data_IF_916464455179
#
_entry.id   IF_916464455179
#
_cell.length_a   1.000
_cell.length_b   1.000
_cell.length_c   1.000
_cell.angle_alpha   90.00
_cell.angle_beta   90.00
_cell.angle_gamma   90.00
#
_symmetry.space_group_name_H-M   'P 1'
#
loop_
_entity.id
_entity.type
_entity.pdbx_description
1 polymer ?
#
# COMPACT_ATOMS: atom_id res chain seq x y z
N UNK A 1 -29.35 12.33 10.95
CA UNK A 1 -28.00 13.09 11.14
C UNK A 1 -27.12 12.97 9.93
N UNK A 2 -26.56 13.76 9.43
CA UNK A 2 -25.84 13.84 7.67
C UNK A 2 -24.99 12.26 8.13
N UNK A 3 -25.30 11.69 6.65
CA UNK A 3 -24.08 11.44 6.26
C UNK A 3 -22.97 11.66 5.57
N UNK A 4 -22.60 12.83 5.66
CA UNK A 4 -21.41 13.64 5.15
C UNK A 4 -20.17 12.92 5.42
N UNK A 5 -19.83 12.47 6.71
CA UNK A 5 -18.68 11.73 6.88
C UNK A 5 -18.22 10.22 6.52
N UNK A 6 -18.77 9.91 5.96
CA UNK A 6 -18.94 8.13 5.60
C UNK A 6 -18.17 8.67 3.73
N UNK A 7 -17.22 7.52 3.88
CA UNK A 7 -16.61 7.00 2.49
C UNK A 7 -16.15 6.28 2.31
N UNK A 8 -16.09 5.80 0.81
CA UNK A 8 -15.96 4.10 0.57
C UNK A 8 -14.20 3.62 1.31
N UNK A 9 -13.92 2.97 2.02
CA UNK A 9 -12.65 2.56 2.53
C UNK A 9 -12.41 1.50 1.63
N UNK A 10 -10.97 1.19 1.05
CA UNK A 10 -10.41 0.30 0.62
C UNK A 10 -9.17 0.07 1.39
N UNK A 11 -8.94 -1.28 1.57
CA UNK A 11 -7.97 -1.84 2.63
C UNK A 11 -6.79 -2.40 1.47
N UNK A 12 -5.58 -1.92 1.57
CA UNK A 12 -4.43 -2.40 0.64
C UNK A 12 -3.80 -3.28 1.52
N UNK A 13 -3.36 -4.16 0.73
CA UNK A 13 -1.85 -4.94 1.60
C UNK A 13 -1.00 -5.10 0.68
N UNK A 14 0.70 -4.33 1.41
CA UNK A 14 1.63 -4.20 0.58
C UNK A 14 2.58 -4.56 0.93
N UNK A 15 4.16 -4.22 0.57
CA UNK A 15 5.02 -4.23 1.30
C UNK A 15 5.83 -2.99 1.33
N UNK A 16 6.80 -1.96 2.31
CA UNK A 16 7.59 -1.44 1.92
C UNK A 16 8.68 -2.10 0.58
N UNK A 17 9.01 -0.47 0.29
CA UNK A 17 9.99 -0.23 -1.12
C UNK A 17 10.98 1.08 -0.45
N UNK A 18 12.26 0.32 -0.73
CA UNK A 18 13.75 1.23 -1.14
C UNK A 18 13.82 1.59 -2.05
N UNK A 19 14.71 2.47 -2.54
CA UNK A 19 15.48 2.66 -3.73
C UNK A 19 16.80 2.50 -3.53
N UNK A 20 17.31 1.11 -4.88
CA UNK A 20 18.81 1.01 -4.64
C UNK A 20 19.61 1.87 -5.19
N UNK A 21 20.56 1.51 -5.65
CA UNK A 21 21.71 2.52 -5.74
C UNK A 21 21.69 2.89 -6.98
N UNK A 22 20.93 2.80 -8.00
CA UNK A 22 20.32 2.68 -9.13
C UNK A 22 18.90 4.15 -9.41
N UNK A 23 18.52 4.19 -8.36
CA UNK A 23 17.78 5.02 -7.63
C UNK A 23 16.22 4.07 -8.51
N UNK A 24 16.17 2.53 -8.49
CA UNK A 24 15.05 1.66 -8.79
C UNK A 24 14.66 1.08 -7.77
N UNK A 25 12.90 1.37 -7.58
CA UNK A 25 12.42 0.85 -6.42
C UNK A 25 12.61 -1.39 -6.07
N UNK A 26 12.88 -1.60 -4.56
CA UNK A 26 12.92 -2.69 -4.45
C UNK A 26 12.02 -2.89 -3.68
N UNK A 27 11.81 -4.44 -2.85
CA UNK A 27 11.66 -4.99 -2.05
C UNK A 27 12.04 -4.16 -0.50
N UNK A 28 11.81 -3.76 0.37
CA UNK A 28 12.52 -3.96 1.55
C UNK A 28 12.55 -5.16 2.77
N UNK A 29 13.66 -5.81 2.92
CA UNK A 29 13.84 -6.76 3.74
C UNK A 29 14.12 -6.23 4.80
N UNK A 30 13.69 -7.27 6.19
CA UNK A 30 14.30 -7.09 7.32
C UNK A 30 15.54 -7.69 7.83
N UNK A 31 15.84 -7.48 8.97
CA UNK A 31 16.93 -8.04 9.57
C UNK A 31 17.30 -9.63 9.58
N UNK A 32 15.96 -9.86 9.21
CA UNK A 32 16.12 -11.42 9.02
C UNK A 32 16.00 -12.11 7.46
N UNK A 33 16.27 -10.62 6.54
CA UNK A 33 15.86 -10.92 4.81
C UNK A 33 14.52 -11.37 4.71
N UNK A 34 13.78 -11.12 5.35
CA UNK A 34 12.14 -11.14 4.79
C UNK A 34 11.49 -9.91 4.96
N UNK A 35 10.50 -9.65 3.45
CA UNK A 35 9.47 -9.01 2.94
C UNK A 35 8.11 -9.04 3.57
N UNK A 36 8.33 -7.72 4.48
CA UNK A 36 7.00 -8.18 5.57
C UNK A 36 5.73 -7.50 4.87
N UNK A 37 4.61 -7.99 4.94
CA UNK A 37 3.51 -7.80 4.47
C UNK A 37 2.61 -6.63 5.68
N UNK A 38 2.18 -5.47 5.59
CA UNK A 38 1.17 -4.78 5.90
C UNK A 38 0.35 -4.07 5.19
N UNK A 39 -0.64 -4.17 6.29
CA UNK A 39 -2.09 -3.51 5.85
C UNK A 39 -2.50 -1.71 5.73
N UNK A 40 -2.81 -1.39 4.99
CA UNK A 40 -3.45 0.32 5.02
C UNK A 40 -4.42 0.24 4.53
N UNK A 41 -5.26 1.54 4.31
CA UNK A 41 -6.66 2.10 4.65
C UNK A 41 -6.49 3.38 3.43
N UNK A 42 -7.72 3.24 3.03
CA UNK A 42 -8.13 4.84 2.03
C UNK A 42 -8.59 5.69 3.55
N UNK A 43 -8.15 6.69 3.81
CA UNK A 43 -8.92 8.16 4.77
C UNK A 43 -10.02 9.02 3.94
N UNK A 44 -10.67 9.95 4.87
CA UNK A 44 -10.81 11.32 4.26
C UNK A 44 -10.36 11.58 3.30
N UNK A 45 -8.73 12.30 3.38
CA UNK A 45 -7.70 13.03 3.24
C UNK A 45 -7.46 12.30 2.26
N UNK A 46 -7.26 10.95 2.08
CA UNK A 46 -6.32 10.59 1.02
C UNK A 46 -6.58 11.09 -0.64
N UNK A 47 -5.00 11.36 -1.18
CA UNK A 47 -4.90 12.00 -2.45
C UNK A 47 -4.73 10.79 -3.78
N UNK A 48 -5.13 11.08 -4.55
CA UNK A 48 -4.72 10.17 -5.70
C UNK A 48 -5.77 8.77 -5.81
N UNK A 49 -5.81 7.85 -7.09
CA UNK A 49 -6.42 6.68 -6.51
C UNK A 49 -5.46 5.84 -7.04
N UNK A 50 -5.98 4.32 -6.49
CA UNK A 50 -5.95 3.00 -6.52
C UNK A 50 -5.69 2.51 -8.45
N UNK A 51 -5.37 2.25 -8.81
CA UNK A 51 -5.15 1.63 -10.65
C UNK A 51 -5.11 0.48 -10.35
N UNK A 52 -4.26 -0.38 -9.97
CA UNK A 52 -3.42 -1.86 -10.46
C UNK A 52 -2.99 -1.93 -9.46
N UNK A 53 -2.27 -3.60 -9.33
CA UNK A 53 -1.56 -3.78 -8.15
C UNK A 53 0.62 -3.68 -8.98
N UNK A 54 1.81 -3.28 -8.05
CA UNK A 54 2.41 -2.54 -8.28
C UNK A 54 2.54 -1.26 -8.50
N UNK A 55 1.16 -0.20 -8.18
CA UNK A 55 1.47 1.07 -7.80
C UNK A 55 1.50 1.39 -6.32
N UNK A 56 2.95 2.41 -6.47
CA UNK A 56 2.86 2.67 -5.39
C UNK A 56 2.08 3.84 -4.64
N UNK A 57 2.21 3.75 -2.81
CA UNK A 57 1.67 4.47 -2.46
C UNK A 57 2.35 5.08 -1.30
N UNK A 58 2.38 6.42 -0.74
CA UNK A 58 3.03 6.98 0.60
C UNK A 58 2.33 6.56 1.84
N UNK A 59 2.69 6.07 2.91
CA UNK A 59 1.83 6.31 3.89
C UNK A 59 1.83 7.64 4.98
N UNK A 60 1.21 7.78 6.04
CA UNK A 60 1.47 8.73 6.92
C UNK A 60 2.99 9.07 6.99
N UNK A 61 3.70 8.04 7.44
CA UNK A 61 5.31 8.13 7.94
C UNK A 61 5.90 8.53 6.79
N UNK A 62 5.82 8.74 5.85
CA UNK A 62 6.73 8.42 4.81
C UNK A 62 7.52 7.08 4.37
N UNK A 63 7.11 6.34 4.11
CA UNK A 63 6.95 4.75 3.86
C UNK A 63 6.11 4.79 1.94
N UNK A 64 7.23 4.71 1.35
CA UNK A 64 6.79 4.03 -0.17
C UNK A 64 6.88 2.80 0.15
N UNK A 65 5.20 2.10 -0.42
CA UNK A 65 4.59 0.93 -0.09
C UNK A 65 3.98 0.37 -1.32
N UNK A 66 4.68 -0.87 -1.88
CA UNK A 66 4.10 -1.05 -3.37
C UNK A 66 2.44 -1.80 -2.57
N UNK A 67 1.95 -1.32 -3.79
CA UNK A 67 0.46 -2.33 -3.47
C UNK A 67 0.40 -3.59 -3.85
N UNK A 68 0.04 -4.55 -3.40
CA UNK A 68 -0.30 -5.97 -3.98
C UNK A 68 -1.49 -6.64 -4.18
N UNK A 69 -2.17 -5.63 -3.14
CA UNK A 69 -3.74 -6.39 -3.54
C UNK A 69 -4.43 -5.34 -2.72
N UNK A 70 -6.09 -4.95 -3.16
CA UNK A 70 -6.91 -3.94 -2.87
C UNK A 70 -8.18 -5.01 -2.54
N UNK A 71 -8.94 -4.55 -1.61
CA UNK A 71 -10.06 -5.21 -1.39
C UNK A 71 -11.04 -3.95 -0.57
N UNK A 72 -12.49 -3.97 -0.40
CA UNK A 72 -13.49 -3.27 -0.20
C UNK A 72 -13.25 -3.40 1.32
N UNK A 73 -13.40 -2.33 2.62
CA UNK A 73 -13.65 -2.45 3.51
C UNK A 73 -14.66 -1.63 4.20
N UNK A 74 -15.66 -2.08 4.79
CA UNK A 74 -16.86 -1.80 5.61
C UNK A 74 -16.17 -0.11 6.24
N UNK A 75 -17.05 0.60 6.44
CA UNK A 75 -16.82 2.04 7.16
C UNK A 75 -16.67 2.19 8.25
N UNK A 76 -17.38 1.05 9.35
CA UNK A 76 -17.20 0.52 10.62
C UNK A 76 -15.47 -0.10 11.30
N UNK A 77 -15.31 -0.95 10.25
CA UNK A 77 -14.16 -1.56 10.49
C UNK A 77 -12.66 -0.44 10.10
N UNK A 78 -12.75 0.28 9.50
CA UNK A 78 -11.74 1.40 9.41
C UNK A 78 -10.66 1.81 10.37
N UNK A 79 -10.85 1.74 11.41
CA UNK A 79 -10.14 1.88 12.69
C UNK A 79 -9.36 0.98 13.04
N UNK A 80 -9.46 -0.62 12.38
CA UNK A 80 -8.41 -1.96 12.46
C UNK A 80 -7.04 -0.95 11.31
N UNK A 81 -7.62 -0.42 10.76
CA UNK A 81 -5.92 -0.38 9.61
C UNK A 81 -5.45 1.10 9.81
N UNK A 82 -4.60 1.45 9.75
CA UNK A 82 -3.69 2.71 9.36
C UNK A 82 -4.06 3.46 8.08
N UNK A 83 -4.37 4.41 8.33
CA UNK A 83 -4.67 5.32 6.56
C UNK A 83 -3.26 5.22 6.51
N UNK A 84 -3.21 5.59 4.43
CA UNK A 84 -2.55 6.21 3.72
C UNK A 84 -2.27 7.37 3.16
N UNK A 85 -1.39 7.97 2.91
CA UNK A 85 -1.07 9.46 2.61
C UNK A 85 -2.07 9.75 1.39
N UNK A 86 -1.39 9.50 0.14
CA UNK A 86 -1.58 9.47 -1.06
C UNK A 86 -0.81 7.84 -1.82
N UNK A 87 -1.95 7.66 -3.12
CA UNK A 87 -1.50 7.16 -4.10
C UNK A 87 -0.13 7.62 -4.43
N UNK A 88 0.74 7.27 -5.56
CA UNK A 88 1.53 7.92 -6.26
C UNK A 88 1.49 7.55 -7.83
N UNK A 89 1.85 7.44 -8.96
CA UNK A 89 1.30 7.73 -10.13
C UNK A 89 2.69 7.05 -10.56
N UNK A 90 3.99 6.26 -9.75
CA UNK A 90 4.77 5.37 -10.70
C UNK A 90 4.29 3.88 -9.98
N UNK A 91 5.05 3.06 -10.33
CA UNK A 91 5.00 1.78 -10.20
C UNK A 91 6.65 1.08 -10.28
N UNK A 92 6.08 -0.09 -9.43
CA UNK A 92 7.59 -0.71 -9.42
C UNK A 92 7.67 -1.80 -11.17
N UNK A 93 8.86 -2.39 -11.07
CA UNK A 93 9.14 -2.66 -12.26
C UNK A 93 8.46 -4.19 -11.94
N UNK A 94 8.09 -5.04 -13.22
CA UNK A 94 7.65 -6.65 -13.02
C UNK A 94 8.04 -7.45 -12.41
N UNK A 95 9.40 -7.46 -12.06
CA UNK A 95 9.91 -8.36 -11.48
C UNK A 95 10.18 -8.26 -9.84
N UNK A 96 10.16 -6.84 -9.48
CA UNK A 96 9.64 -6.42 -7.60
C UNK A 96 8.11 -7.04 -7.75
N UNK A 97 7.12 -6.27 -8.63
CA UNK A 97 6.01 -7.10 -8.54
C UNK A 97 5.46 -8.71 -7.98
N UNK A 98 6.13 -9.42 -9.49
CA UNK A 98 5.85 -10.89 -8.89
C UNK A 98 6.93 -11.32 -7.40
N UNK A 99 7.78 -10.66 -7.50
CA UNK A 99 8.50 -10.85 -5.82
C UNK A 99 7.31 -11.09 -4.48
N UNK A 100 6.92 -9.63 -4.54
CA UNK A 100 6.11 -9.59 -3.67
C UNK A 100 4.64 -10.10 -3.88
N UNK A 101 4.32 -10.18 -4.81
CA UNK A 101 3.23 -11.19 -5.21
C UNK A 101 3.10 -12.51 -4.96
N UNK A 102 4.76 -13.35 -4.83
CA UNK A 102 5.05 -14.45 -4.29
C UNK A 102 5.02 -14.49 -2.74
N UNK A 103 5.29 -13.35 -1.80
CA UNK A 103 4.92 -13.37 -0.64
C UNK A 103 3.61 -13.32 -0.26
N UNK A 104 2.28 -12.57 -0.94
CA UNK A 104 1.18 -12.62 -0.68
C UNK A 104 0.33 -14.20 -0.41
N UNK A 105 0.88 -15.51 -1.32
CA UNK A 105 0.60 -16.41 -1.55
C UNK A 105 1.01 -17.67 -0.11
N UNK A 106 1.91 -17.00 0.77
CA UNK A 106 2.38 -17.62 1.72
C UNK A 106 1.18 -17.11 2.75
#
# INVERSE_FOLDING_TARGET
>A
MSKKDKYDVQKFTGIPVETDASGKYQLKFDQNGEAKLHTWRTGKHTKGKFNHPGQLMLTENNLTVVILKAEPMAFKDRHSETPLQRFLTVDVTEDVLKQGLAELKE
#
